data_IF_805128678975
#
_entry.id   IF_805128678975
#
_cell.length_a   1.000
_cell.length_b   1.000
_cell.length_c   1.000
_cell.angle_alpha   90.00
_cell.angle_beta   90.00
_cell.angle_gamma   90.00
#
_symmetry.space_group_name_H-M   'P 1'
#
loop_
_entity.id
_entity.type
_entity.pdbx_description
1 polymer ?
#
# COMPACT_ATOMS: atom_id res chain seq x y z
N UNK A 1 1.63 17.90 -20.21
CA UNK A 1 0.47 17.22 -20.21
C UNK A 1 -0.48 17.74 -21.52
N UNK A 2 -1.63 17.28 -21.59
CA UNK A 2 -2.95 17.87 -22.26
C UNK A 2 -4.07 17.62 -21.68
N UNK A 3 -4.22 17.26 -20.49
CA UNK A 3 -5.02 17.53 -19.65
C UNK A 3 -4.62 17.44 -18.17
N UNK A 4 -5.76 18.46 -17.47
CA UNK A 4 -5.50 18.40 -15.98
C UNK A 4 -5.48 16.76 -15.52
N UNK A 5 -4.74 16.73 -14.18
CA UNK A 5 -5.34 15.79 -13.11
C UNK A 5 -6.09 16.08 -12.45
N UNK A 6 -7.46 14.91 -12.39
CA UNK A 6 -8.86 15.51 -11.99
C UNK A 6 -8.33 14.82 -10.04
N UNK A 7 -8.65 15.28 -9.07
CA UNK A 7 -8.47 15.43 -7.77
C UNK A 7 -9.46 14.15 -7.42
N UNK A 8 -9.42 12.74 -7.10
CA UNK A 8 -9.90 12.11 -5.87
C UNK A 8 -10.67 12.42 -5.28
N UNK A 9 -11.88 12.98 -5.34
CA UNK A 9 -12.38 13.73 -4.02
C UNK A 9 -13.08 12.87 -2.96
N UNK A 10 -13.07 12.89 -1.61
CA UNK A 10 -14.05 12.65 -1.13
C UNK A 10 -15.78 12.17 -1.33
N UNK A 11 -15.78 10.92 -1.24
CA UNK A 11 -17.48 10.29 -1.20
C UNK A 11 -17.66 9.87 -2.94
N UNK A 12 -16.76 10.65 -3.62
CA UNK A 12 -16.97 10.08 -4.85
C UNK A 12 -15.65 8.85 -5.14
N UNK A 13 -16.67 8.12 -6.17
CA UNK A 13 -16.21 6.77 -6.80
C UNK A 13 -15.12 7.48 -8.26
N UNK A 14 -14.01 6.88 -8.51
CA UNK A 14 -13.26 7.57 -9.87
C UNK A 14 -11.91 7.33 -9.87
N UNK A 15 -11.31 7.11 -10.84
CA UNK A 15 -9.97 7.17 -11.55
C UNK A 15 -9.19 8.01 -12.14
N UNK A 16 -7.80 7.99 -11.77
CA UNK A 16 -6.73 8.35 -12.67
C UNK A 16 -5.94 7.52 -12.96
N UNK A 17 -5.92 6.72 -14.74
CA UNK A 17 -4.47 6.76 -15.04
C UNK A 17 -3.50 7.31 -15.77
N UNK A 18 -2.40 6.79 -15.35
CA UNK A 18 -1.42 7.96 -16.13
C UNK A 18 0.09 6.82 -16.51
N UNK A 19 0.95 7.61 -17.71
CA UNK A 19 1.86 6.73 -17.76
C UNK A 19 2.62 6.89 -16.73
N UNK A 20 3.82 5.87 -16.93
CA UNK A 20 4.74 5.72 -15.98
C UNK A 20 5.47 7.17 -15.99
N UNK A 21 5.95 7.29 -17.59
CA UNK A 21 6.54 8.21 -17.86
C UNK A 21 6.20 9.80 -17.23
N UNK A 22 4.87 10.02 -17.12
CA UNK A 22 4.08 11.11 -16.69
C UNK A 22 4.20 11.42 -15.29
N UNK A 23 4.02 9.94 -14.63
CA UNK A 23 4.33 9.75 -13.40
C UNK A 23 6.16 10.48 -12.57
N UNK A 24 6.72 10.16 -13.53
CA UNK A 24 8.07 10.40 -13.30
C UNK A 24 8.38 11.60 -13.99
N UNK A 25 8.14 12.69 -14.34
CA UNK A 25 7.46 14.23 -14.74
C UNK A 25 7.51 14.87 -13.45
N UNK A 26 6.07 14.26 -13.20
CA UNK A 26 5.15 14.74 -12.09
C UNK A 26 6.11 14.64 -10.61
N UNK A 27 6.59 13.35 -10.83
CA UNK A 27 7.27 13.48 -9.28
C UNK A 27 8.98 13.60 -9.54
N UNK A 28 9.56 14.06 -10.57
CA UNK A 28 11.04 15.65 -10.54
C UNK A 28 10.34 16.74 -9.99
N UNK A 29 9.19 17.26 -10.79
CA UNK A 29 8.51 18.12 -10.54
C UNK A 29 8.49 18.58 -8.62
N UNK A 30 7.42 17.58 -7.97
CA UNK A 30 7.61 17.40 -6.26
C UNK A 30 8.75 17.47 -6.18
N UNK A 31 10.16 16.77 -6.21
CA UNK A 31 11.59 16.24 -5.91
C UNK A 31 12.01 17.78 -5.86
N UNK A 32 12.53 18.43 -7.18
CA UNK A 32 12.65 20.23 -7.21
C UNK A 32 12.20 21.13 -6.44
N UNK A 33 11.09 20.53 -5.69
CA UNK A 33 10.22 21.37 -4.69
C UNK A 33 10.04 22.64 -5.42
N UNK A 34 8.93 22.46 -6.43
CA UNK A 34 7.89 23.46 -6.92
C UNK A 34 7.11 23.52 -6.49
N UNK A 35 6.55 22.47 -5.13
CA UNK A 35 6.30 22.18 -4.16
C UNK A 35 7.10 22.91 -2.92
N UNK A 36 6.25 23.64 -1.74
CA UNK A 36 6.73 23.72 -0.55
C UNK A 36 6.81 22.22 -0.05
N UNK A 37 8.50 21.82 0.86
CA UNK A 37 8.25 21.09 1.79
C UNK A 37 9.72 21.41 2.29
N UNK A 38 9.05 20.57 3.76
CA UNK A 38 10.58 20.80 5.18
C UNK A 38 11.07 19.69 5.27
N UNK A 39 12.87 20.47 5.52
CA UNK A 39 14.07 19.29 5.94
C UNK A 39 13.91 18.57 7.05
N UNK A 40 14.87 17.52 6.99
CA UNK A 40 15.36 16.56 7.78
C UNK A 40 16.54 15.18 7.12
N UNK A 41 16.72 14.47 8.81
CA UNK A 41 17.68 13.45 8.97
C UNK A 41 17.11 12.35 8.13
N UNK A 42 16.20 11.61 8.22
CA UNK A 42 15.70 10.69 7.43
C UNK A 42 14.74 11.11 6.16
N UNK A 43 15.28 12.50 5.81
CA UNK A 43 15.03 12.85 4.61
C UNK A 43 16.44 12.39 3.39
N UNK A 44 17.98 12.23 4.36
CA UNK A 44 18.80 11.73 3.04
C UNK A 44 18.86 10.14 2.30
N UNK A 45 17.94 9.51 3.38
CA UNK A 45 17.88 7.68 2.80
C UNK A 45 16.43 7.86 1.83
N UNK A 46 15.74 8.74 2.16
CA UNK A 46 13.92 9.21 1.44
C UNK A 46 14.64 9.76 -0.10
N UNK A 47 15.40 11.11 -0.04
CA UNK A 47 15.82 11.50 -1.00
C UNK A 47 16.74 10.40 -1.09
N UNK A 48 17.38 9.78 -1.36
CA UNK A 48 18.19 8.14 -2.11
C UNK A 48 17.24 7.51 -2.87
N UNK A 49 16.17 7.22 -2.20
CA UNK A 49 15.10 6.46 -2.97
C UNK A 49 14.41 7.37 -4.32
N UNK A 50 14.16 8.11 -3.85
CA UNK A 50 13.47 9.23 -5.00
C UNK A 50 14.53 9.78 -6.16
N UNK A 51 15.65 9.92 -5.62
CA UNK A 51 16.58 10.02 -6.22
C UNK A 51 17.20 8.86 -7.38
N UNK A 52 17.39 7.87 -6.85
CA UNK A 52 17.52 6.52 -7.52
C UNK A 52 16.54 6.08 -8.71
N UNK A 53 15.09 6.52 -8.54
CA UNK A 53 14.39 6.26 -9.81
C UNK A 53 14.36 7.36 -10.56
N UNK A 54 14.63 8.67 -10.00
CA UNK A 54 14.54 9.65 -11.18
C UNK A 54 15.98 9.26 -12.28
N UNK A 55 16.84 9.37 -11.88
CA UNK A 55 18.75 9.10 -12.66
C UNK A 55 19.19 7.62 -13.04
N UNK A 56 18.45 6.82 -12.51
CA UNK A 56 18.98 5.76 -13.14
C UNK A 56 18.31 4.38 -13.76
N UNK A 57 16.94 4.76 -14.09
CA UNK A 57 15.87 4.16 -14.77
C UNK A 57 15.64 4.78 -16.08
N UNK A 58 15.94 3.82 -17.27
CA UNK A 58 15.35 4.13 -18.61
C UNK A 58 13.92 4.54 -18.26
N UNK A 59 13.70 5.42 -18.96
CA UNK A 59 12.03 5.40 -18.78
C UNK A 59 11.15 4.21 -18.56
N UNK A 60 10.54 4.00 -17.66
CA UNK A 60 9.56 3.14 -17.14
C UNK A 60 8.31 3.27 -18.20
N UNK A 61 7.99 1.95 -18.86
CA UNK A 61 7.06 1.82 -19.90
C UNK A 61 5.94 1.24 -19.21
N UNK A 62 5.05 1.70 -19.50
CA UNK A 62 3.45 1.11 -18.83
C UNK A 62 2.74 2.31 -18.10
N UNK A 63 2.03 1.98 -17.39
CA UNK A 63 0.35 2.76 -17.07
C UNK A 63 0.57 2.46 -15.08
N UNK A 64 0.13 3.50 -14.71
CA UNK A 64 -0.48 3.37 -12.93
C UNK A 64 -1.51 4.06 -12.83
N UNK A 65 -2.58 3.25 -12.63
CA UNK A 65 -4.12 3.32 -12.08
C UNK A 65 -4.19 3.78 -10.54
N UNK A 66 -4.50 5.17 -10.45
CA UNK A 66 -5.18 5.09 -8.76
C UNK A 66 -6.74 5.28 -8.59
N UNK A 67 -7.42 4.37 -8.12
CA UNK A 67 -8.91 4.15 -8.33
C UNK A 67 -9.48 4.81 -6.35
N UNK A 68 -10.18 5.63 -6.51
CA UNK A 68 -10.67 5.74 -5.37
C UNK A 68 -12.25 5.58 -5.01
N UNK A 69 -12.38 4.43 -4.09
CA UNK A 69 -13.88 3.53 -3.69
C UNK A 69 -14.69 3.88 -2.79
N UNK A 70 -15.82 4.38 -2.73
CA UNK A 70 -16.51 4.49 -1.96
C UNK A 70 -17.41 3.07 -1.65
N UNK A 71 -18.10 2.43 -0.78
CA UNK A 71 -18.89 1.49 -0.85
C UNK A 71 -19.56 1.37 0.68
N UNK A 72 -20.87 1.57 0.54
CA UNK A 72 -21.79 1.61 1.52
C UNK A 72 -20.95 0.36 2.32
N UNK A 73 -21.52 0.07 3.40
CA UNK A 73 -21.04 -1.15 4.48
C UNK A 73 -22.28 -2.44 4.25
N UNK A 74 -21.73 -3.28 4.05
CA UNK A 74 -22.93 -4.63 4.40
C UNK A 74 -23.90 -4.39 5.09
N UNK A 75 -24.99 -5.18 5.18
CA UNK A 75 -25.71 -5.96 5.74
C UNK A 75 -24.98 -6.85 7.03
N UNK A 76 -24.21 -6.80 7.83
CA UNK A 76 -23.47 -7.84 8.33
C UNK A 76 -25.04 -9.04 9.18
N UNK A 77 -25.75 -8.71 9.60
CA UNK A 77 -26.76 -10.12 9.60
C UNK A 77 -27.65 -10.55 8.74
N UNK A 78 -26.96 -10.12 7.34
CA UNK A 78 -27.61 -11.12 6.39
C UNK A 78 -26.70 -12.02 5.72
N UNK A 79 -25.77 -12.31 6.49
CA UNK A 79 -24.20 -12.71 5.77
C UNK A 79 -23.97 -14.16 5.78
N UNK A 80 -23.98 -14.78 5.33
CA UNK A 80 -24.29 -16.61 5.49
C UNK A 80 -23.21 -17.72 5.04
N UNK A 81 -22.40 -16.87 4.68
CA UNK A 81 -21.32 -17.58 3.78
C UNK A 81 -20.05 -18.27 4.53
N UNK A 82 -19.27 -18.98 4.01
CA UNK A 82 -18.54 -19.97 4.80
C UNK A 82 -17.03 -19.64 4.80
N UNK A 83 -16.15 -19.89 5.87
CA UNK A 83 -14.72 -19.76 5.96
C UNK A 83 -13.70 -20.25 5.15
N UNK A 84 -13.50 -19.10 3.79
CA UNK A 84 -12.51 -19.66 2.75
C UNK A 84 -11.31 -19.88 3.49
N UNK A 85 -10.52 -20.59 3.13
CA UNK A 85 -8.93 -20.89 3.16
C UNK A 85 -7.70 -19.65 3.70
N UNK A 86 -7.18 -19.53 4.34
CA UNK A 86 -6.00 -18.68 4.65
C UNK A 86 -4.64 -19.79 5.01
N UNK A 87 -3.75 -18.99 4.76
CA UNK A 87 -2.04 -19.18 5.48
C UNK A 87 -1.45 -18.02 6.28
N UNK A 88 -0.51 -18.41 7.53
CA UNK A 88 -0.64 -17.75 8.39
C UNK A 88 1.16 -17.86 8.17
N UNK A 89 1.71 -16.83 7.89
CA UNK A 89 3.35 -16.80 8.07
C UNK A 89 4.01 -16.06 9.31
N UNK A 90 4.54 -16.97 9.85
CA UNK A 90 5.56 -15.90 11.32
C UNK A 90 6.75 -15.07 10.50
N UNK A 91 7.27 -15.27 9.05
CA UNK A 91 8.10 -14.36 8.68
C UNK A 91 7.64 -13.99 7.12
N UNK A 92 8.57 -13.58 6.28
CA UNK A 92 8.34 -12.86 4.91
C UNK A 92 7.51 -11.36 5.46
N UNK A 93 7.66 -10.77 3.92
CA UNK A 93 6.80 -9.34 4.32
C UNK A 93 5.79 -9.33 3.24
N UNK A 94 4.96 -8.62 3.03
CA UNK A 94 3.73 -8.36 2.09
C UNK A 94 3.97 -7.90 0.75
N UNK A 95 5.73 -7.37 0.42
CA UNK A 95 6.17 -6.99 -0.88
C UNK A 95 6.71 -8.32 -1.02
N UNK A 96 7.41 -8.87 -0.42
CA UNK A 96 8.13 -10.33 -0.85
C UNK A 96 7.69 -11.49 -1.09
N UNK A 97 6.29 -11.86 -0.11
CA UNK A 97 5.88 -13.15 -0.43
C UNK A 97 4.71 -13.08 -0.87
N UNK A 98 3.45 -11.44 -0.95
CA UNK A 98 2.20 -11.57 -1.63
C UNK A 98 2.43 -11.08 -3.43
N UNK A 99 3.39 -11.96 -4.15
CA UNK A 99 3.38 -11.88 -5.26
C UNK A 99 2.21 -12.21 -6.01
N UNK A 100 1.34 -11.60 -6.71
CA UNK A 100 0.28 -11.75 -7.69
C UNK A 100 -0.74 -12.07 -6.26
N UNK A 101 -0.99 -11.40 -5.11
CA UNK A 101 -1.84 -11.64 -4.39
C UNK A 101 -2.64 -9.57 -4.83
N UNK A 102 -3.57 -9.21 -3.43
CA UNK A 102 -3.58 -7.99 -3.68
C UNK A 102 -3.03 -7.19 -2.25
N UNK A 103 -1.79 -6.70 -2.42
CA UNK A 103 -1.01 -6.41 -1.09
C UNK A 103 -1.66 -5.52 -0.65
N UNK A 104 -1.55 -5.98 1.21
CA UNK A 104 -2.54 -4.60 1.67
C UNK A 104 -1.34 -3.41 2.11
N UNK A 105 -1.61 -2.34 2.01
CA UNK A 105 -0.80 -0.81 2.63
C UNK A 105 -1.42 -0.90 3.53
N UNK A 106 -1.18 -0.23 5.07
CA UNK A 106 -1.83 0.17 6.55
C UNK A 106 -1.87 1.40 6.48
N UNK A 107 -2.91 2.05 5.14
CA UNK A 107 -2.57 3.40 5.08
C UNK A 107 -2.84 4.41 6.31
N UNK A 108 -2.74 5.57 6.50
CA UNK A 108 -2.94 6.92 7.41
C UNK A 108 -4.27 6.88 6.46
N UNK A 109 -5.26 8.04 7.01
CA UNK A 109 -5.89 9.00 6.59
C UNK A 109 -6.18 9.54 5.49
N UNK A 110 -5.10 9.98 5.42
CA UNK A 110 -3.83 10.90 4.42
C UNK A 110 -3.07 9.97 4.10
N UNK A 111 -3.31 9.58 2.26
CA UNK A 111 -2.39 8.40 1.87
C UNK A 111 -1.32 8.65 1.77
N UNK A 112 -0.07 8.08 1.75
CA UNK A 112 0.85 7.88 2.06
C UNK A 112 1.80 8.59 3.24
N UNK A 113 0.83 9.13 4.98
CA UNK A 113 0.92 9.10 5.72
C UNK A 113 2.44 9.75 5.86
N UNK A 114 3.19 9.90 6.61
CA UNK A 114 4.68 10.81 6.94
C UNK A 114 5.54 10.80 6.06
N UNK A 115 5.72 10.09 4.51
CA UNK A 115 6.36 9.46 3.70
C UNK A 115 7.48 10.70 3.39
N UNK A 116 6.44 11.70 3.35
CA UNK A 116 7.17 13.54 2.91
C UNK A 116 7.93 14.15 4.21
N UNK A 117 7.82 13.18 5.23
CA UNK A 117 8.28 14.07 6.69
C UNK A 117 8.88 13.25 7.36
N UNK A 118 8.09 12.82 8.48
CA UNK A 118 8.89 11.59 9.78
C UNK A 118 8.77 10.29 9.76
N UNK A 119 7.59 9.73 9.05
CA UNK A 119 7.13 9.11 8.92
C UNK A 119 8.15 7.62 8.26
N UNK A 120 8.11 6.09 8.86
CA UNK A 120 9.25 5.18 7.85
C UNK A 120 8.85 4.10 8.71
N UNK A 121 7.18 3.48 8.70
CA UNK A 121 6.95 2.50 9.14
C UNK A 121 6.43 2.09 8.00
N UNK A 122 5.41 0.84 7.79
CA UNK A 122 4.95 0.07 6.52
C UNK A 122 4.84 0.90 4.81
N UNK A 123 3.60 1.71 5.89
CA UNK A 123 2.87 3.01 4.45
C UNK A 123 4.16 3.72 3.95
N UNK A 124 5.26 4.06 4.93
CA UNK A 124 5.94 4.87 3.96
C UNK A 124 7.08 4.11 3.35
N UNK A 125 7.68 3.15 3.89
CA UNK A 125 8.65 2.24 3.79
C UNK A 125 7.91 1.26 2.28
N UNK A 126 6.74 1.24 2.12
CA UNK A 126 5.75 1.05 1.02
C UNK A 126 5.67 2.15 -0.43
N UNK A 127 5.68 3.31 -0.04
CA UNK A 127 6.27 4.36 -0.70
C UNK A 127 7.33 4.83 -1.18
N UNK A 128 8.14 4.26 -0.52
CA UNK A 128 9.74 4.75 -0.34
C UNK A 128 9.88 3.29 -1.96
N UNK A 129 10.14 2.57 -1.71
CA UNK A 129 10.28 1.42 -2.56
C UNK A 129 9.46 1.51 -3.56
N UNK A 130 8.40 2.20 -3.65
CA UNK A 130 7.48 2.21 -5.10
C UNK A 130 7.26 3.48 -5.07
N UNK A 131 8.22 4.32 -5.61
CA UNK A 131 8.03 6.10 -5.23
C UNK A 131 6.87 6.54 -6.37
N UNK A 132 6.49 5.90 -7.14
CA UNK A 132 4.79 6.28 -7.98
C UNK A 132 3.80 6.37 -7.50
N UNK A 133 3.87 5.22 -6.19
CA UNK A 133 2.52 6.10 -4.94
C UNK A 133 2.84 7.25 -4.73
N UNK A 134 3.82 8.21 -4.53
CA UNK A 134 3.96 9.55 -3.76
C UNK A 134 2.85 10.61 -4.30
N UNK A 135 2.56 9.76 -5.54
CA UNK A 135 2.25 10.30 -6.50
C UNK A 135 0.58 10.96 -6.18
N UNK A 136 0.00 9.79 -5.70
CA UNK A 136 -1.60 9.98 -4.97
C UNK A 136 -1.60 10.47 -3.84
N UNK A 137 -0.61 10.99 -3.42
CA UNK A 137 -0.84 12.29 -2.20
C UNK A 137 -0.92 13.67 -2.82
N UNK A 138 -0.49 13.89 -4.14
CA UNK A 138 -1.16 15.31 -5.03
C UNK A 138 -2.65 15.64 -5.19
N UNK A 139 -3.53 14.37 -5.51
CA UNK A 139 -4.41 14.26 -5.78
C UNK A 139 -5.60 13.35 -5.33
N UNK A 140 -5.00 12.74 -4.15
CA UNK A 140 -6.36 12.23 -3.49
C UNK A 140 -6.41 12.47 -2.30
N UNK A 141 -7.91 12.99 -2.02
CA UNK A 141 -8.41 13.51 -0.87
C UNK A 141 -8.36 12.91 0.36
N UNK A 142 -8.01 13.50 1.77
CA UNK A 142 -8.53 12.94 2.88
C UNK A 142 -9.51 11.32 2.52
N UNK A 143 -9.16 10.47 2.97
CA UNK A 143 -10.70 9.25 2.98
C UNK A 143 -11.41 9.36 4.47
N UNK A 144 -12.50 8.90 4.09
CA UNK A 144 -13.39 8.80 5.18
C UNK A 144 -13.34 7.38 5.42
N UNK A 145 -14.62 6.84 6.27
CA UNK A 145 -14.55 5.56 6.37
C UNK A 145 -15.08 4.11 5.95
N UNK A 146 -15.69 4.93 4.51
CA UNK A 146 -15.91 3.87 3.82
C UNK A 146 -15.56 4.12 2.32
N UNK A 147 -14.49 4.37 2.17
CA UNK A 147 -13.33 4.47 1.13
C UNK A 147 -12.51 3.94 1.17
N UNK A 148 -12.05 2.84 -0.03
CA UNK A 148 -10.81 2.80 0.14
C UNK A 148 -9.48 3.27 -1.56
N UNK A 149 -8.47 3.41 -1.27
CA UNK A 149 -7.29 3.48 -3.04
C UNK A 149 -7.04 2.13 -3.60
N UNK A 150 -7.09 2.02 -4.72
CA UNK A 150 -6.20 0.89 -5.17
C UNK A 150 -5.63 2.02 -6.19
N UNK A 151 -4.39 0.83 -6.13
CA UNK A 151 -3.19 1.69 -6.93
C UNK A 151 -2.57 0.52 -7.66
N UNK A 152 -2.70 0.08 -9.30
CA UNK A 152 -2.46 -0.54 -9.81
C UNK A 152 -1.28 -0.60 -10.74
N UNK A 153 -0.05 -0.94 -11.39
CA UNK A 153 0.42 -0.99 -12.56
C UNK A 153 2.11 -0.35 -11.90
N UNK A 154 2.20 -0.38 -10.20
CA UNK A 154 3.05 0.54 -9.52
C UNK A 154 4.31 -0.30 -9.29
N UNK A 155 5.51 0.34 -9.71
CA UNK A 155 6.69 -0.73 -10.10
C UNK A 155 7.81 -0.70 -8.30
N UNK A 156 8.50 -1.62 -7.96
CA UNK A 156 9.40 -1.34 -6.99
C UNK A 156 10.42 -0.92 -7.70
N UNK A 157 11.32 0.22 -6.99
CA UNK A 157 12.96 0.43 -7.54
C UNK A 157 13.62 0.45 -6.57
N UNK A 158 13.41 0.18 -5.05
CA UNK A 158 15.04 -0.02 -4.19
C UNK A 158 14.09 -1.04 -3.03
N UNK A 159 15.00 -1.52 -2.47
CA UNK A 159 15.90 -2.62 -2.03
C UNK A 159 15.65 -2.06 -0.33
N UNK A 160 15.47 -2.28 0.98
CA UNK A 160 15.81 -2.20 1.92
C UNK A 160 16.11 -3.44 3.28
N UNK A 161 16.50 -3.00 4.15
CA UNK A 161 16.65 -3.41 5.54
C UNK A 161 16.35 -2.58 6.52
N UNK A 162 15.66 -3.25 7.84
CA UNK A 162 15.48 -2.42 9.21
C UNK A 162 13.91 -2.25 8.80
N UNK A 163 13.60 -0.90 10.04
CA UNK A 163 12.06 -0.56 9.98
C UNK A 163 12.36 0.65 11.27
N UNK A 164 11.50 1.33 11.12
CA UNK A 164 11.46 2.67 11.52
C UNK A 164 12.84 3.45 11.65
N UNK A 165 13.47 3.51 12.92
CA UNK A 165 14.50 4.19 12.73
C UNK A 165 15.87 3.22 12.22
N UNK A 166 15.71 2.27 12.17
CA UNK A 166 16.61 1.09 11.70
C UNK A 166 16.55 0.63 9.92
N UNK A 167 15.30 1.86 9.53
CA UNK A 167 15.76 1.65 8.28
C UNK A 167 16.67 2.38 7.23
N UNK A 168 17.33 1.01 6.47
CA UNK A 168 18.54 0.89 5.47
C UNK A 168 18.18 0.80 4.21
N UNK A 169 18.24 1.84 2.97
CA UNK A 169 17.86 1.69 2.09
C UNK A 169 19.37 0.87 1.17
N UNK A 170 18.63 -0.17 0.03
CA UNK A 170 19.60 -0.85 -1.02
C UNK A 170 19.30 -0.30 -2.40
N UNK A 171 20.47 -0.78 -3.08
CA UNK A 171 20.13 -0.57 -4.48
C UNK A 171 19.35 -1.73 -5.08
N UNK A 172 18.01 -1.74 -5.51
CA UNK A 172 17.84 -2.94 -6.05
C UNK A 172 18.75 -3.49 -7.21
N UNK A 173 19.10 -4.84 -7.46
CA UNK A 173 20.21 -5.14 -8.42
C UNK A 173 19.05 -5.57 -9.77
N UNK A 174 19.89 -4.90 -10.83
CA UNK A 174 19.03 -5.32 -12.30
C UNK A 174 18.72 -6.19 -12.41
N UNK A 175 19.12 -7.47 -11.76
CA UNK A 175 17.94 -9.02 -11.21
C UNK A 175 16.64 -8.81 -10.99
N UNK A 176 17.21 -8.45 -9.87
CA UNK A 176 15.74 -7.88 -8.76
C UNK A 176 14.94 -6.60 -9.50
N UNK A 177 15.48 -6.05 -10.57
CA UNK A 177 14.80 -5.24 -11.47
C UNK A 177 13.84 -5.77 -12.77
N UNK A 178 13.70 -7.10 -12.72
CA UNK A 178 12.87 -8.07 -13.12
C UNK A 178 11.12 -7.30 -13.27
N UNK A 179 10.52 -6.76 -13.40
CA UNK A 179 9.35 -6.03 -13.99
C UNK A 179 8.10 -6.41 -13.29
N UNK A 180 9.07 -6.67 -11.49
CA UNK A 180 7.36 -7.06 -10.51
C UNK A 180 6.92 -5.75 -10.64
N UNK A 181 5.31 -5.64 -11.83
CA UNK A 181 4.17 -4.86 -11.56
C UNK A 181 3.29 -5.47 -10.78
N UNK A 182 3.67 -4.34 -9.52
CA UNK A 182 3.15 -4.69 -8.12
C UNK A 182 1.13 -4.01 -8.34
N UNK A 183 0.34 -5.10 -7.85
CA UNK A 183 -1.20 -4.55 -7.46
C UNK A 183 -0.74 -4.16 -5.79
N UNK A 184 -0.87 -3.18 -5.53
CA UNK A 184 -1.07 -2.80 -4.35
C UNK A 184 -2.22 -1.69 -3.86
N UNK A 185 -3.09 -2.58 -2.99
CA UNK A 185 -4.23 -1.87 -2.46
C UNK A 185 -3.58 -1.08 -1.29
N UNK A 186 -4.09 0.07 -1.00
CA UNK A 186 -3.93 1.26 0.30
C UNK A 186 -5.22 1.08 0.88
N UNK A 187 -4.83 0.49 2.17
CA UNK A 187 -6.05 0.27 3.02
C UNK A 187 -5.86 1.12 4.08
N UNK A 188 -6.81 1.89 4.11
CA UNK A 188 -7.19 2.56 5.39
C UNK A 188 -7.59 1.88 6.98
N UNK A 189 -7.07 2.31 7.93
CA UNK A 189 -7.03 1.35 8.83
C UNK A 189 -8.30 0.88 9.81
N UNK A 190 -9.73 1.26 8.86
CA UNK A 190 -11.11 1.03 9.42
C UNK A 190 -11.65 0.25 8.30
N UNK A 191 -10.72 0.02 6.81
CA UNK A 191 -12.04 -0.08 5.89
C UNK A 191 -11.98 -1.66 5.06
N UNK A 192 -12.20 -2.55 5.83
CA UNK A 192 -12.19 -3.45 5.31
C UNK A 192 -13.13 -3.86 4.00
N UNK A 193 -14.68 -3.69 4.43
CA UNK A 193 -15.30 -3.69 2.83
C UNK A 193 -15.37 -3.07 1.59
N UNK A 194 -15.17 -1.46 1.98
CA UNK A 194 -14.65 -1.06 0.56
C UNK A 194 -13.14 -1.51 -0.02
N UNK A 195 -12.52 -1.92 0.85
CA UNK A 195 -11.32 -2.58 0.27
C UNK A 195 -10.76 -3.86 -0.44
N UNK A 196 -12.13 -4.96 -0.47
CA UNK A 196 -12.13 -5.88 -0.59
C UNK A 196 -13.41 -6.37 -1.59
N UNK A 197 -14.14 -5.68 -2.03
CA UNK A 197 -14.49 -5.51 -3.68
C UNK A 197 -13.68 -4.77 -4.66
N UNK A 198 -12.96 -6.27 -5.39
CA UNK A 198 -11.66 -5.97 -6.21
C UNK A 198 -12.62 -5.13 -7.75
N UNK A 199 -12.11 -4.02 -7.46
CA UNK A 199 -12.66 -3.14 -8.59
C UNK A 199 -13.21 -3.56 -10.01
N UNK A 200 -12.26 -4.59 -10.74
CA UNK A 200 -12.24 -5.71 -11.58
C UNK A 200 -13.10 -6.79 -11.29
N UNK A 201 -13.37 -6.71 -10.37
CA UNK A 201 -14.06 -8.28 -10.21
C UNK A 201 -13.54 -9.23 -10.10
N UNK A 202 -11.80 -9.42 -9.81
CA UNK A 202 -10.79 -10.28 -9.60
C UNK A 202 -10.97 -11.17 -8.08
N UNK A 203 -10.63 -12.48 -8.17
CA UNK A 203 -10.23 -12.93 -7.41
C UNK A 203 -9.33 -13.42 -6.31
N UNK A 204 -8.06 -12.61 -6.84
CA UNK A 204 -6.20 -12.60 -6.37
C UNK A 204 -6.60 -12.73 -5.04
N UNK A 205 -5.87 -13.56 -4.21
CA UNK A 205 -5.77 -13.72 -2.76
C UNK A 205 -5.13 -12.06 -1.68
N UNK A 206 -5.69 -12.29 -0.87
CA UNK A 206 -5.16 -10.97 -0.49
C UNK A 206 -3.50 -11.09 0.93
N UNK A 207 -2.35 -10.68 0.62
CA UNK A 207 -1.45 -10.75 1.69
C UNK A 207 -1.69 -9.41 2.52
N UNK A 208 -1.48 -9.67 3.35
CA UNK A 208 -2.21 -8.75 4.65
C UNK A 208 -1.03 -9.11 5.83
N UNK A 209 -1.31 -8.76 7.05
CA UNK A 209 -0.42 -8.82 8.53
C UNK A 209 -1.42 -8.35 9.56
N UNK A 210 -0.47 -7.38 10.66
CA UNK A 210 -1.03 -6.80 11.78
C UNK A 210 -1.22 -5.39 11.70
N UNK A 211 -2.48 -5.21 10.90
CA UNK A 211 -2.99 -3.82 10.74
C UNK A 211 -3.08 -3.54 11.66
N UNK A 212 -2.91 -1.75 11.86
CA UNK A 212 -3.14 -1.16 12.86
C UNK A 212 -2.65 -1.92 14.33
N UNK A 213 -1.86 -2.57 14.43
CA UNK A 213 -1.42 -2.79 15.47
C UNK A 213 -0.15 -2.04 15.81
N UNK A 214 0.65 -1.87 15.27
CA UNK A 214 1.70 -1.06 15.49
C UNK A 214 1.84 0.30 16.24
N UNK A 215 2.15 1.54 15.57
CA UNK A 215 1.56 2.69 15.62
C UNK A 215 0.70 2.75 16.59
N UNK A 216 -0.12 2.19 15.94
CA UNK A 216 -2.21 2.71 16.30
C UNK A 216 -2.35 1.38 17.71
N UNK A 217 -1.42 0.73 18.02
CA UNK A 217 -1.78 -0.07 19.24
C UNK A 217 -2.63 -0.96 19.07
N UNK A 218 -3.41 -1.34 18.14
CA UNK A 218 -4.67 -2.25 18.37
C UNK A 218 -3.91 -3.58 18.67
N UNK A 219 -5.34 -4.29 19.18
CA UNK A 219 -4.87 -5.52 19.62
C UNK A 219 -4.84 -6.63 18.43
N UNK A 220 -3.80 -6.89 18.32
CA UNK A 220 -3.56 -8.06 17.21
C UNK A 220 -4.92 -9.08 16.77
N UNK A 221 -5.13 -9.90 18.01
CA UNK A 221 -6.32 -10.88 17.93
C UNK A 221 -7.46 -10.45 17.61
N UNK A 222 -7.87 -9.26 18.22
CA UNK A 222 -9.03 -8.51 17.76
C UNK A 222 -8.98 -7.57 16.37
N UNK A 223 -7.60 -7.33 15.95
CA UNK A 223 -7.80 -7.09 14.50
C UNK A 223 -7.86 -7.86 13.45
N UNK A 224 -7.22 -9.24 13.75
CA UNK A 224 -7.37 -10.43 12.92
C UNK A 224 -8.66 -10.82 13.00
N UNK A 225 -9.16 -10.79 14.05
CA UNK A 225 -10.87 -11.45 14.25
C UNK A 225 -11.51 -10.45 13.37
N UNK A 226 -11.67 -8.85 13.07
CA UNK A 226 -12.24 -7.63 12.69
C UNK A 226 -11.74 -8.29 11.03
N UNK A 227 -10.41 -8.38 11.10
CA UNK A 227 -10.07 -8.60 9.34
C UNK A 227 -10.58 -9.83 8.81
N UNK A 228 -10.73 -10.99 9.38
CA UNK A 228 -11.23 -12.10 9.29
C UNK A 228 -12.72 -11.66 8.79
N UNK A 229 -13.44 -11.75 9.72
CA UNK A 229 -15.24 -11.20 9.46
C UNK A 229 -15.20 -10.11 8.28
N UNK A 230 -14.57 -9.19 7.98
CA UNK A 230 -14.83 -8.12 6.82
C UNK A 230 -13.95 -9.03 5.41
N UNK A 231 -13.26 -9.75 5.64
CA UNK A 231 -12.57 -10.57 4.62
C UNK A 231 -13.50 -11.70 4.31
N UNK A 232 -14.55 -12.88 4.85
CA UNK A 232 -14.44 -13.42 4.82
C UNK A 232 -15.71 -13.31 4.28
N UNK A 233 -16.73 -12.47 3.77
CA UNK A 233 -18.10 -11.82 2.80
C UNK A 233 -17.71 -12.03 1.43
N UNK A 234 -16.10 -11.96 0.69
CA UNK A 234 -16.01 -11.22 -0.42
C UNK A 234 -14.94 -11.85 -1.10
N UNK A 235 -13.78 -12.63 -0.23
CA UNK A 235 -13.06 -13.18 -1.52
C UNK A 235 -12.40 -14.82 -0.85
N UNK A 236 -11.34 -15.80 -1.92
CA UNK A 236 -11.06 -16.92 -1.40
C UNK A 236 -9.65 -16.32 -1.92
N UNK A 237 -9.02 -17.49 -0.45
CA UNK A 237 -7.45 -17.49 0.08
C UNK A 237 -6.83 -16.07 0.19
N UNK A 238 -6.69 -15.89 1.86
CA UNK A 238 -5.40 -14.83 2.08
C UNK A 238 -4.12 -15.58 2.84
N UNK A 239 -3.16 -14.42 2.52
CA UNK A 239 -1.94 -14.51 2.64
C UNK A 239 -1.64 -13.63 4.01
N UNK A 240 -1.32 -14.20 5.10
CA UNK A 240 -0.99 -13.31 6.43
C UNK A 240 0.11 -13.43 7.06
N UNK A 241 1.06 -12.37 6.78
CA UNK A 241 2.18 -11.93 7.24
C UNK A 241 2.45 -11.47 8.31
N UNK A 242 2.41 -12.30 9.48
CA UNK A 242 2.57 -11.69 11.15
C UNK A 242 4.00 -11.16 11.00
N UNK A 243 4.40 -9.82 10.81
CA UNK A 243 5.69 -9.41 11.19
C UNK A 243 6.01 -9.76 12.52
N UNK A 244 7.33 -10.49 12.59
CA UNK A 244 7.96 -10.93 13.48
C UNK A 244 7.13 -10.46 15.20
N UNK A 245 6.29 -11.14 14.94
CA UNK A 245 5.49 -11.33 16.21
C UNK A 245 5.68 -13.16 17.42
N UNK A 246 6.31 -12.72 18.20
CA UNK A 246 6.24 -14.21 19.26
C UNK A 246 4.98 -14.39 20.15
N UNK A 247 4.10 -13.59 19.37
CA UNK A 247 2.49 -14.10 20.05
C UNK A 247 2.54 -14.94 18.96
N UNK A 248 2.72 -15.80 18.09
CA UNK A 248 1.78 -16.71 17.13
C UNK A 248 2.13 -17.79 17.48
N UNK A 249 3.29 -17.82 18.26
CA UNK A 249 3.11 -19.51 18.62
C UNK A 249 2.49 -19.89 20.61
N UNK A 250 1.71 -18.43 20.60
CA UNK A 250 0.57 -19.20 21.24
C UNK A 250 -0.97 -19.34 20.60
N UNK A 251 -1.19 -18.60 19.68
CA UNK A 251 -2.20 -19.22 18.67
C UNK A 251 -1.83 -20.74 18.10
N UNK A 252 -1.54 -20.71 17.36
CA UNK A 252 -0.77 -22.43 16.76
C UNK A 252 -0.30 -23.04 17.47
N UNK A 253 -0.97 -23.35 18.45
CA UNK A 253 -0.52 -24.70 19.40
C UNK A 253 -0.64 -26.24 18.42
N UNK A 254 0.34 -26.63 18.72
CA UNK A 254 0.59 -28.15 18.46
C UNK A 254 1.75 -27.84 19.40
#
# INVERSE_FOLDING_TARGET
FFQPIPLLRSGFNGSVTLSQQQVAALLAHAFFSTYEMPRNRTAVEKLRCILYFDFNFSVPFGVITFRRQSVDPPDWNRLTNHLSDFVVQSSGTIEDDGFGMLEVDFANKYIGGGVLSKGCVQEEIRFLICPELILSCLFCERMSENEAIFISGAQRFSNYTGYGRDFKWHSASKQTTLMRWVHIIFLLIMQAHAGFYSPDGSKKGIATGNWGCGVYRGNPHLKLLSFFYTFYLIRDVTLLSLFRSSAVNCCLGQ
#
